data_IF_710987455770
#
_entry.id   IF_710987455770
#
_cell.length_a   1.000
_cell.length_b   1.000
_cell.length_c   1.000
_cell.angle_alpha   90.00
_cell.angle_beta   90.00
_cell.angle_gamma   90.00
#
_symmetry.space_group_name_H-M   'P 1'
#
loop_
_entity.id
_entity.type
_entity.pdbx_description
1 polymer ?
#
# COMPACT_ATOMS: atom_id res chain seq x y z
N UNK A 1 53.50 42.10 -19.62
CA UNK A 1 53.89 41.39 -18.50
C UNK A 1 52.36 40.84 -18.20
N UNK A 2 52.92 39.44 -18.57
CA UNK A 2 51.24 38.80 -18.66
C UNK A 2 51.03 38.06 -17.08
N UNK A 3 49.66 38.44 -16.72
CA UNK A 3 48.79 37.66 -15.54
C UNK A 3 47.75 36.84 -16.47
N UNK A 4 48.36 35.55 -16.69
CA UNK A 4 47.21 34.69 -16.93
C UNK A 4 46.60 33.77 -16.23
N UNK A 5 45.42 33.51 -15.37
CA UNK A 5 45.05 31.77 -14.83
C UNK A 5 44.94 32.92 -13.53
N UNK A 6 43.62 32.33 -12.93
CA UNK A 6 43.11 30.91 -12.54
C UNK A 6 41.27 31.58 -12.78
N UNK A 7 40.80 30.95 -14.01
CA UNK A 7 39.33 30.85 -13.74
C UNK A 7 39.08 29.53 -13.30
N UNK A 8 38.77 29.23 -11.82
CA UNK A 8 38.31 28.20 -11.18
C UNK A 8 36.89 27.61 -12.35
N UNK A 9 37.13 26.81 -13.15
CA UNK A 9 36.34 26.05 -13.64
C UNK A 9 35.65 25.31 -12.20
N UNK A 10 34.45 25.84 -12.05
CA UNK A 10 33.80 24.81 -11.01
C UNK A 10 32.78 23.83 -12.21
N UNK A 11 33.93 22.67 -12.20
CA UNK A 11 33.51 21.49 -13.09
C UNK A 11 32.01 21.82 -12.55
N UNK A 12 30.91 22.08 -13.75
CA UNK A 12 29.65 21.25 -13.59
C UNK A 12 29.85 19.93 -13.16
N UNK A 13 29.03 19.95 -11.73
CA UNK A 13 28.81 18.70 -11.17
C UNK A 13 27.30 18.42 -11.58
N UNK A 14 27.32 18.35 -12.91
CA UNK A 14 26.17 17.93 -13.30
C UNK A 14 25.96 16.52 -13.09
N UNK A 15 25.83 16.13 -11.95
CA UNK A 15 24.76 14.80 -11.53
C UNK A 15 24.09 15.00 -12.47
N UNK A 16 24.19 13.73 -13.70
CA UNK A 16 23.37 13.66 -14.66
C UNK A 16 21.65 13.67 -14.04
N UNK A 17 21.04 14.52 -14.40
CA UNK A 17 19.62 14.13 -14.02
C UNK A 17 18.55 13.42 -14.80
N UNK A 18 18.51 11.90 -14.05
CA UNK A 18 17.80 11.17 -15.09
C UNK A 18 16.82 12.09 -15.94
N UNK A 19 16.32 11.45 -17.34
CA UNK A 19 16.09 11.51 -18.17
C UNK A 19 14.51 12.22 -17.85
N UNK A 20 13.76 13.09 -18.40
CA UNK A 20 12.38 13.84 -17.59
C UNK A 20 11.65 12.61 -17.64
N UNK A 21 11.37 11.90 -18.57
CA UNK A 21 10.22 10.96 -19.06
C UNK A 21 10.86 9.16 -18.19
N UNK A 22 11.64 9.65 -17.79
CA UNK A 22 12.02 8.40 -16.88
C UNK A 22 11.92 8.61 -15.48
N UNK A 23 11.90 9.86 -14.93
CA UNK A 23 11.57 10.28 -13.18
C UNK A 23 9.69 10.72 -13.39
N UNK A 24 9.01 11.15 -14.70
CA UNK A 24 7.31 11.28 -14.98
C UNK A 24 7.19 9.68 -14.84
N UNK A 25 7.61 8.26 -15.28
CA UNK A 25 7.39 7.20 -15.08
C UNK A 25 7.71 6.85 -13.96
N UNK A 26 8.90 6.56 -12.98
CA UNK A 26 8.42 6.93 -12.11
C UNK A 26 7.90 7.31 -10.64
N UNK A 27 7.79 8.52 -11.14
CA UNK A 27 6.77 9.14 -10.09
C UNK A 27 5.34 8.40 -10.08
N UNK A 28 5.07 7.99 -11.40
CA UNK A 28 3.66 7.90 -12.19
C UNK A 28 3.25 6.19 -11.12
N UNK A 29 4.17 5.43 -11.33
CA UNK A 29 4.21 4.01 -10.81
C UNK A 29 3.95 4.16 -9.88
N UNK A 30 5.08 4.77 -8.88
CA UNK A 30 5.16 5.22 -7.46
C UNK A 30 3.42 5.73 -6.61
N UNK A 31 3.45 6.68 -7.44
CA UNK A 31 1.89 7.18 -7.07
C UNK A 31 0.39 5.98 -7.25
N UNK A 32 1.19 5.14 -8.62
CA UNK A 32 -0.31 4.57 -8.83
C UNK A 32 -0.20 2.98 -7.92
N UNK A 33 0.99 2.83 -7.57
CA UNK A 33 1.27 1.32 -6.92
C UNK A 33 0.87 1.89 -5.25
N UNK A 34 0.97 3.31 -4.62
CA UNK A 34 0.36 3.94 -3.32
C UNK A 34 -0.80 3.94 -3.19
N UNK A 35 -1.50 4.54 -4.32
CA UNK A 35 -3.03 4.63 -4.66
C UNK A 35 -3.65 3.54 -4.77
N UNK A 36 -3.51 2.41 -5.27
CA UNK A 36 -3.78 0.96 -5.33
C UNK A 36 -4.22 0.75 -4.31
N UNK A 37 -3.70 0.31 -2.94
CA UNK A 37 -3.97 0.16 -1.87
C UNK A 37 -5.61 0.57 -1.15
N UNK A 38 -6.01 1.46 -1.49
CA UNK A 38 -6.77 1.84 -0.72
C UNK A 38 -7.89 0.91 -1.93
N UNK A 39 -8.12 0.84 -3.16
CA UNK A 39 -9.17 -0.19 -3.84
C UNK A 39 -9.26 -1.55 -3.43
N UNK A 40 -7.75 -1.92 -3.21
CA UNK A 40 -7.51 -3.52 -3.02
C UNK A 40 -8.05 -3.42 -1.35
N UNK A 41 -7.94 -2.81 -0.42
CA UNK A 41 -8.79 -2.71 0.91
C UNK A 41 -9.83 -2.59 0.99
N UNK A 42 -10.22 -2.15 -0.02
CA UNK A 42 -12.23 -2.48 -0.22
C UNK A 42 -12.55 -3.28 -0.86
N UNK A 43 -12.12 -3.51 -2.05
CA UNK A 43 -12.07 -4.79 -2.89
C UNK A 43 -12.63 -5.75 -2.45
N UNK A 44 -11.37 -6.47 -1.70
CA UNK A 44 -10.92 -7.95 -1.39
C UNK A 44 -10.46 -8.12 0.16
N UNK A 45 -10.63 -7.00 0.75
CA UNK A 45 -10.14 -6.88 2.42
C UNK A 45 -11.71 -6.96 3.08
N UNK A 46 -12.03 -5.79 2.80
CA UNK A 46 -13.35 -5.44 3.19
C UNK A 46 -14.10 -6.60 3.78
N UNK A 47 -14.73 -7.54 2.66
CA UNK A 47 -15.70 -8.63 3.02
C UNK A 47 -15.27 -9.41 4.05
N UNK A 48 -13.46 -9.80 3.87
CA UNK A 48 -13.14 -10.71 5.10
C UNK A 48 -12.23 -10.12 6.52
N UNK A 49 -12.89 -9.05 6.28
CA UNK A 49 -12.52 -8.15 7.67
C UNK A 49 -14.23 -7.86 8.18
N UNK A 50 -15.14 -7.58 7.50
CA UNK A 50 -16.09 -7.84 8.25
C UNK A 50 -16.75 -9.64 8.78
N UNK A 51 -16.61 -10.37 7.77
CA UNK A 51 -16.38 -11.68 8.06
C UNK A 51 -15.77 -11.91 9.72
N UNK A 52 -14.48 -11.66 9.68
CA UNK A 52 -13.99 -11.80 10.35
C UNK A 52 -14.72 -10.93 12.35
N UNK A 53 -14.75 -9.76 12.14
CA UNK A 53 -15.61 -9.14 12.50
C UNK A 53 -16.96 -9.75 13.80
N UNK A 54 -17.55 -9.91 12.74
CA UNK A 54 -18.75 -11.18 12.95
C UNK A 54 -18.40 -12.12 13.74
N UNK A 55 -17.26 -12.96 13.73
CA UNK A 55 -16.74 -14.09 14.17
C UNK A 55 -16.24 -13.54 15.45
N UNK A 56 -15.72 -12.26 16.35
CA UNK A 56 -14.98 -11.71 17.16
C UNK A 56 -16.10 -11.63 18.08
N UNK A 57 -17.32 -10.82 17.32
CA UNK A 57 -18.54 -10.52 18.17
C UNK A 57 -19.26 -11.59 18.62
N UNK A 58 -19.09 -12.75 17.60
CA UNK A 58 -19.88 -14.46 18.57
C UNK A 58 -19.04 -14.55 19.56
N UNK A 59 -17.41 -14.67 19.51
CA UNK A 59 -16.47 -14.93 20.81
C UNK A 59 -16.46 -14.12 21.79
N UNK A 60 -17.07 -12.22 21.70
CA UNK A 60 -16.79 -11.99 22.66
C UNK A 60 -17.83 -11.68 23.35
N UNK A 61 -19.26 -12.28 23.38
CA UNK A 61 -20.55 -12.51 23.79
C UNK A 61 -21.21 -10.83 23.79
N UNK A 62 -22.71 -10.35 24.64
CA UNK A 62 -23.13 -9.68 24.27
C UNK A 62 -22.50 -7.83 25.03
N UNK A 63 -22.40 -7.06 24.24
CA UNK A 63 -21.83 -6.06 24.51
C UNK A 63 -22.05 -4.97 23.09
N UNK A 64 -21.38 -3.84 23.21
CA UNK A 64 -22.15 -2.80 22.35
C UNK A 64 -20.66 -2.67 21.10
N UNK A 65 -19.54 -4.02 20.69
CA UNK A 65 -18.89 -3.69 20.09
C UNK A 65 -18.39 -3.01 19.49
N UNK A 66 -17.06 -2.89 19.24
CA UNK A 66 -15.94 -1.68 18.66
C UNK A 66 -16.34 -0.96 17.38
N UNK A 67 -17.01 0.27 16.96
CA UNK A 67 -16.99 0.75 15.55
C UNK A 67 -16.00 0.22 14.63
N UNK A 68 -14.95 0.32 14.92
CA UNK A 68 -13.80 -0.66 13.57
C UNK A 68 -14.47 -2.02 13.20
N UNK A 69 -14.86 -2.69 14.35
CA UNK A 69 -15.48 -3.83 14.19
C UNK A 69 -17.23 -4.28 13.47
N UNK A 70 -17.71 -2.84 13.19
CA UNK A 70 -18.93 -2.57 12.44
C UNK A 70 -19.03 -2.02 10.99
N UNK A 71 -18.13 -1.51 11.09
CA UNK A 71 -17.78 -1.05 9.65
C UNK A 71 -18.00 -1.78 8.00
N UNK A 72 -17.88 -3.11 8.32
CA UNK A 72 -18.14 -4.11 6.88
C UNK A 72 -19.22 -4.90 7.87
N UNK A 73 -19.94 -5.16 8.90
CA UNK A 73 -20.17 -6.51 9.90
C UNK A 73 -21.30 -6.75 8.45
N UNK A 74 -22.48 -5.68 8.65
CA UNK A 74 -23.70 -6.07 8.04
C UNK A 74 -23.66 -5.82 6.58
N UNK A 75 -22.14 -5.75 5.82
CA UNK A 75 -22.34 -5.85 4.32
C UNK A 75 -23.06 -7.27 3.98
N UNK A 76 -23.46 -7.27 2.62
CA UNK A 76 -24.07 -8.87 2.07
C UNK A 76 -22.90 -9.26 1.63
N UNK A 77 -22.03 -9.29 1.21
CA UNK A 77 -20.60 -10.12 1.41
C UNK A 77 -20.18 -10.41 2.52
N UNK A 78 -19.73 -9.56 3.24
CA UNK A 78 -19.37 -10.26 4.42
C UNK A 78 -20.13 -10.99 5.39
N UNK A 79 -21.57 -10.87 5.21
CA UNK A 79 -22.59 -12.03 5.55
C UNK A 79 -22.01 -13.31 4.95
N UNK A 80 -22.49 -13.14 4.01
CA UNK A 80 -21.78 -14.39 2.78
C UNK A 80 -20.81 -14.94 3.12
N UNK A 81 -19.51 -13.89 3.47
CA UNK A 81 -18.17 -15.07 3.53
C UNK A 81 -18.71 -15.35 4.85
N UNK A 82 -18.77 -15.06 5.69
CA UNK A 82 -18.66 -15.52 7.41
C UNK A 82 -19.42 -16.85 6.99
N UNK A 83 -20.88 -17.10 6.61
CA UNK A 83 -22.09 -18.27 6.24
C UNK A 83 -21.00 -19.47 5.37
N UNK A 84 -20.02 -18.92 4.73
CA UNK A 84 -19.62 -19.40 3.51
C UNK A 84 -19.19 -20.92 3.91
N UNK A 85 -19.81 -22.31 3.46
CA UNK A 85 -18.73 -23.36 3.92
C UNK A 85 -17.23 -23.27 3.71
N UNK A 86 -17.04 -22.55 2.13
CA UNK A 86 -15.46 -22.72 2.04
C UNK A 86 -14.78 -22.67 2.92
N UNK A 87 -15.15 -21.34 3.88
CA UNK A 87 -14.32 -20.81 4.86
C UNK A 87 -14.87 -21.64 6.25
N UNK A 88 -14.34 -23.35 6.28
CA UNK A 88 -15.16 -23.63 7.38
C UNK A 88 -14.31 -23.38 8.70
N UNK A 89 -13.01 -22.49 9.03
CA UNK A 89 -13.02 -22.41 10.53
C UNK A 89 -12.35 -20.85 10.21
N UNK A 90 -12.54 -20.29 11.44
CA UNK A 90 -11.66 -18.70 11.77
C UNK A 90 -10.31 -18.67 11.22
N UNK A 91 -9.32 -19.49 11.54
CA UNK A 91 -7.94 -19.94 10.86
C UNK A 91 -7.86 -20.00 9.31
N UNK A 92 -8.82 -20.40 8.49
CA UNK A 92 -8.53 -20.30 7.13
C UNK A 92 -9.07 -18.61 6.64
N UNK A 93 -10.32 -18.05 7.04
CA UNK A 93 -10.24 -16.33 7.39
C UNK A 93 -8.96 -15.55 7.53
N UNK A 94 -8.33 -16.27 8.56
CA UNK A 94 -6.97 -15.48 9.40
C UNK A 94 -6.10 -15.40 7.97
N UNK A 95 -5.77 -17.26 8.04
CA UNK A 95 -5.13 -16.99 6.84
C UNK A 95 -4.73 -16.12 5.32
N UNK A 96 -6.12 -16.21 4.88
CA UNK A 96 -6.44 -15.54 4.25
C UNK A 96 -6.68 -14.14 4.23
N UNK A 97 -6.80 -13.42 5.04
CA UNK A 97 -6.70 -12.25 5.70
C UNK A 97 -5.26 -11.93 5.53
N UNK A 98 -4.36 -12.55 5.96
CA UNK A 98 -3.10 -12.43 6.43
C UNK A 98 -2.41 -12.07 4.98
N UNK A 99 -2.51 -13.14 4.24
CA UNK A 99 -2.27 -13.06 2.62
C UNK A 99 -2.33 -11.95 1.70
N UNK A 100 -3.40 -11.32 1.56
CA UNK A 100 -4.06 -9.47 1.43
C UNK A 100 -3.24 -8.83 2.17
N UNK A 101 -3.49 -9.00 3.39
CA UNK A 101 -2.55 -7.84 3.38
C UNK A 101 -0.94 -7.97 3.37
N UNK A 102 -0.21 -9.12 3.31
CA UNK A 102 0.92 -8.95 2.72
C UNK A 102 1.16 -8.75 1.28
N UNK A 103 0.23 -8.72 0.17
CA UNK A 103 0.25 -8.51 -1.03
C UNK A 103 -0.27 -6.89 -0.95
N UNK A 104 -1.12 -6.19 0.13
CA UNK A 104 -0.67 -5.23 0.44
C UNK A 104 0.17 -4.19 0.62
N UNK A 105 1.04 -4.57 1.52
CA UNK A 105 2.57 -4.62 1.99
C UNK A 105 3.43 -4.60 1.01
N UNK A 106 3.57 -5.35 -0.04
CA UNK A 106 4.21 -5.90 -0.87
C UNK A 106 3.86 -4.17 -2.32
N UNK A 107 2.88 -4.02 -2.34
CA UNK A 107 2.58 -2.93 -3.60
C UNK A 107 2.73 -1.37 -2.71
N UNK A 108 2.71 -1.34 -1.49
CA UNK A 108 2.84 -0.26 -0.53
C UNK A 108 4.23 -0.30 -0.75
N UNK A 109 5.46 -0.82 -0.25
CA UNK A 109 6.65 -1.08 -0.10
C UNK A 109 6.81 -0.69 -1.65
N UNK A 110 6.82 -1.37 -2.65
CA UNK A 110 7.21 -1.29 -3.67
C UNK A 110 7.34 -0.14 -4.73
N UNK A 111 5.71 0.57 -4.05
CA UNK A 111 5.45 1.92 -4.97
C UNK A 111 6.46 2.99 -3.74
N UNK A 112 6.38 2.37 -2.58
CA UNK A 112 7.53 3.87 -1.87
C UNK A 112 9.04 3.52 -2.08
N UNK A 113 9.72 2.29 -3.04
CA UNK A 113 10.89 2.39 -3.32
C UNK A 113 10.79 2.84 -4.38
N UNK A 114 10.03 3.06 -5.27
CA UNK A 114 10.12 3.44 -6.36
C UNK A 114 10.08 5.07 -6.68
N UNK A 115 9.11 5.85 -5.55
CA UNK A 115 8.81 6.71 -5.11
C UNK A 115 10.50 7.71 -4.75
N UNK A 116 11.08 6.75 -4.02
CA UNK A 116 12.27 7.39 -3.50
C UNK A 116 13.43 7.00 -4.53
N UNK A 117 13.50 6.06 -5.67
CA UNK A 117 14.28 5.93 -6.41
C UNK A 117 14.03 7.56 -6.82
N UNK A 118 12.88 7.95 -7.34
CA UNK A 118 12.66 8.88 -8.32
C UNK A 118 13.23 10.22 -7.98
N UNK A 119 13.54 10.10 -6.31
CA UNK A 119 13.60 10.95 -5.91
C UNK A 119 15.10 11.49 -5.74
N UNK A 120 15.73 10.50 -5.26
CA UNK A 120 17.17 10.15 -5.50
C UNK A 120 18.02 10.41 -6.96
N UNK A 121 16.90 10.30 -7.91
CA UNK A 121 17.33 10.59 -9.29
C UNK A 121 17.20 11.76 -10.14
N UNK A 122 16.08 12.50 -9.29
CA UNK A 122 15.94 14.18 -9.23
C UNK A 122 16.69 15.09 -8.70
N UNK A 123 17.76 14.67 -8.22
CA UNK A 123 18.91 15.66 -7.51
C UNK A 123 18.17 16.83 -6.69
N UNK A 124 17.69 16.65 -5.58
CA UNK A 124 16.80 17.24 -5.16
C UNK A 124 17.08 17.20 -3.25
#
# INVERSE_FOLDING_TARGET
MIFQGYRYNVADNTLSKAPQKLLASLYTLGAAFNASGVPYALTFLRRTNGALSRRADRLAGPGNGAMALTYAFNEKRSVERDRDRKFSSTAELVRRWQWHNSVRIGILVVGTLVGAVAVAMDGR
#
